data_IF_685850593346
#
_entry.id   IF_685850593346
#
_cell.length_a   1.000
_cell.length_b   1.000
_cell.length_c   1.000
_cell.angle_alpha   90.00
_cell.angle_beta   90.00
_cell.angle_gamma   90.00
#
_symmetry.space_group_name_H-M   'P 1'
#
loop_
_entity.id
_entity.type
_entity.pdbx_description
1 polymer ?
#
# COMPACT_ATOMS: atom_id res chain seq x y z
N UNK A 1 -20.02 17.45 17.52
CA UNK A 1 -19.70 16.96 16.64
C UNK A 1 -20.56 15.95 15.63
N UNK A 2 -21.08 16.08 14.46
CA UNK A 2 -21.83 14.31 14.44
C UNK A 2 -20.94 13.30 14.20
N UNK A 3 -21.17 12.13 13.88
CA UNK A 3 -20.40 11.18 14.38
C UNK A 3 -20.00 11.12 12.92
N UNK A 4 -18.55 10.81 12.75
CA UNK A 4 -17.91 10.56 11.51
C UNK A 4 -18.91 8.90 11.13
N UNK A 5 -18.75 9.59 9.38
CA UNK A 5 -19.82 8.25 8.46
C UNK A 5 -18.69 7.25 8.67
N UNK A 6 -19.49 5.99 8.46
CA UNK A 6 -19.18 4.72 8.31
C UNK A 6 -17.86 4.24 7.12
N UNK A 7 -17.08 3.88 6.79
CA UNK A 7 -16.38 3.68 5.12
C UNK A 7 -17.21 3.00 5.02
N UNK A 8 -17.36 2.69 3.52
CA UNK A 8 -18.50 1.57 3.04
C UNK A 8 -17.21 1.22 1.60
N UNK A 9 -16.58 1.71 1.18
CA UNK A 9 -15.64 1.38 -0.06
C UNK A 9 -14.54 2.04 0.32
N UNK A 10 -13.25 1.69 -0.58
CA UNK A 10 -11.66 1.75 -0.55
C UNK A 10 -11.13 2.39 -1.47
N UNK A 11 -10.58 3.39 -1.57
CA UNK A 11 -9.72 2.94 -2.89
C UNK A 11 -8.48 2.21 -2.68
N UNK A 12 -7.81 1.75 -3.65
CA UNK A 12 -6.24 0.41 -3.24
C UNK A 12 -5.43 0.28 -4.42
N UNK A 13 -4.66 0.18 -4.05
CA UNK A 13 -3.63 -0.76 -5.09
C UNK A 13 -3.66 -2.88 -4.44
N UNK A 14 -4.47 -3.13 -5.64
CA UNK A 14 -4.01 -4.35 -5.47
C UNK A 14 -3.10 -4.90 -5.29
N UNK A 15 -2.51 -5.95 -4.28
CA UNK A 15 -0.97 -6.60 -4.28
C UNK A 15 -1.01 -8.28 -5.19
N UNK A 16 -2.00 -8.67 -5.10
CA UNK A 16 -2.28 -10.15 -5.84
C UNK A 16 -2.42 -10.18 -7.42
N UNK A 17 -1.36 -10.26 -8.03
CA UNK A 17 -1.38 -11.21 -9.49
C UNK A 17 -0.55 -12.23 -9.01
N UNK A 18 -0.22 -12.50 -10.36
CA UNK A 18 0.13 -13.86 -10.80
C UNK A 18 1.62 -13.95 -10.47
N UNK A 19 2.43 -12.49 -10.31
CA UNK A 19 3.78 -12.62 -9.95
C UNK A 19 3.89 -12.40 -8.40
N UNK A 20 3.18 -11.50 -7.50
CA UNK A 20 2.85 -11.80 -6.22
C UNK A 20 2.18 -12.94 -5.38
N UNK A 21 1.45 -13.25 -5.80
CA UNK A 21 0.45 -15.07 -5.00
C UNK A 21 1.07 -15.64 -4.88
N UNK A 22 2.50 -16.30 -5.34
CA UNK A 22 3.27 -17.19 -5.09
C UNK A 22 4.13 -17.20 -3.86
N UNK A 23 5.06 -15.78 -3.78
CA UNK A 23 5.55 -15.25 -3.07
C UNK A 23 4.48 -15.25 -1.41
N UNK A 24 3.72 -14.55 -2.07
CA UNK A 24 2.60 -13.76 -0.40
C UNK A 24 2.07 -15.14 0.35
N UNK A 25 1.51 -16.05 -0.96
CA UNK A 25 1.26 -17.94 0.03
C UNK A 25 2.16 -18.08 0.66
N UNK A 26 3.76 -18.32 0.12
CA UNK A 26 4.65 -18.96 1.04
C UNK A 26 5.14 -18.18 2.17
N UNK A 27 5.26 -16.65 2.50
CA UNK A 27 5.65 -16.01 3.30
C UNK A 27 4.38 -15.92 4.17
N UNK A 28 3.36 -15.61 4.02
CA UNK A 28 2.19 -15.97 5.11
C UNK A 28 1.93 -17.39 5.53
N UNK A 29 2.09 -18.60 5.01
CA UNK A 29 2.23 -19.64 5.66
C UNK A 29 3.27 -19.95 6.52
N UNK A 30 4.29 -18.86 5.98
CA UNK A 30 5.55 -19.30 6.93
C UNK A 30 5.58 -18.46 8.47
N UNK A 31 4.94 -17.54 8.17
CA UNK A 31 4.31 -17.01 9.20
C UNK A 31 3.40 -17.28 9.83
N UNK A 32 2.40 -17.87 9.75
CA UNK A 32 1.34 -18.43 10.04
C UNK A 32 1.98 -19.84 11.17
N UNK A 33 2.81 -20.74 10.29
CA UNK A 33 3.01 -21.58 10.93
C UNK A 33 4.63 -21.32 12.32
N UNK A 34 4.71 -20.06 12.41
CA UNK A 34 6.08 -19.82 13.48
C UNK A 34 4.88 -18.90 14.32
N UNK A 35 4.38 -17.77 14.16
CA UNK A 35 3.68 -16.85 14.84
C UNK A 35 2.14 -16.89 16.09
N UNK A 36 1.60 -18.32 15.57
CA UNK A 36 0.52 -18.79 15.96
C UNK A 36 1.46 -19.55 17.39
N UNK A 37 2.23 -20.11 17.15
CA UNK A 37 2.51 -21.07 18.86
C UNK A 37 3.56 -20.03 19.25
N UNK A 38 4.52 -19.47 18.70
CA UNK A 38 5.69 -18.54 19.25
C UNK A 38 4.97 -17.05 19.97
N UNK A 39 3.67 -16.53 19.27
CA UNK A 39 3.77 -15.44 19.95
C UNK A 39 2.22 -15.14 20.08
N UNK A 40 1.40 -16.26 20.00
CA UNK A 40 -0.23 -16.26 20.29
C UNK A 40 -1.02 -15.74 19.34
N UNK A 41 -0.23 -15.42 18.25
CA UNK A 41 -1.39 -14.56 17.18
C UNK A 41 -2.74 -15.71 16.91
N UNK A 42 -3.97 -15.32 17.31
CA UNK A 42 -4.85 -16.05 16.51
C UNK A 42 -4.96 -16.12 15.12
N UNK A 43 -5.20 -17.55 15.11
CA UNK A 43 -5.39 -17.91 13.40
C UNK A 43 -6.46 -16.78 12.31
N UNK A 44 -7.55 -16.99 12.95
CA UNK A 44 -8.14 -15.70 12.25
C UNK A 44 -7.83 -14.09 12.64
N UNK A 45 -6.92 -13.99 13.35
CA UNK A 45 -6.28 -12.54 13.02
C UNK A 45 -5.47 -12.37 12.05
N UNK A 46 -4.74 -13.42 11.29
CA UNK A 46 -4.03 -13.52 10.38
C UNK A 46 -4.47 -13.47 8.79
N UNK A 47 -4.23 -12.74 8.05
CA UNK A 47 -5.02 -11.65 6.97
C UNK A 47 -4.81 -12.44 5.66
N UNK A 48 -6.10 -13.35 5.26
CA UNK A 48 -5.99 -14.21 4.03
C UNK A 48 -5.33 -13.41 2.78
N UNK A 49 -4.19 -14.67 1.80
CA UNK A 49 -3.70 -13.66 0.85
C UNK A 49 -4.30 -12.93 -0.14
N UNK A 50 -5.70 -13.19 -0.87
CA UNK A 50 -6.16 -12.53 -1.76
C UNK A 50 -6.80 -11.46 -0.72
N UNK A 51 -6.86 -10.87 0.25
CA UNK A 51 -7.01 -9.09 0.65
C UNK A 51 -5.98 -8.06 1.19
N UNK A 52 -4.77 -8.94 0.86
CA UNK A 52 -3.51 -8.08 0.91
C UNK A 52 -3.77 -7.42 -0.40
N UNK A 53 -3.81 -5.84 0.22
CA UNK A 53 -3.52 -4.41 -0.56
C UNK A 53 -2.94 -3.53 -0.17
N UNK A 54 -2.55 -1.99 -0.84
CA UNK A 54 -2.66 -0.61 0.39
C UNK A 54 -3.41 0.23 -0.53
N UNK A 55 -4.34 0.39 0.76
CA UNK A 55 -5.13 1.23 0.68
C UNK A 55 -5.14 2.76 0.69
N UNK A 56 -5.02 3.79 -0.52
CA UNK A 56 -5.02 4.72 -0.37
C UNK A 56 -6.05 5.51 0.58
N UNK A 57 -7.00 5.11 0.42
CA UNK A 57 -8.34 6.36 1.28
C UNK A 57 -9.24 5.40 1.41
N UNK A 58 -10.34 6.07 1.68
CA UNK A 58 -11.71 5.48 2.08
C UNK A 58 -12.99 6.10 1.67
N UNK A 59 -14.06 6.05 0.91
CA UNK A 59 -15.40 6.36 1.10
C UNK A 59 -16.08 6.10 1.80
N UNK A 60 -17.16 7.13 2.03
CA UNK A 60 -18.57 6.72 2.75
C UNK A 60 -19.69 7.18 1.89
N UNK A 61 -20.09 6.24 1.35
CA UNK A 61 -21.66 6.58 0.64
C UNK A 61 -22.45 5.79 1.42
N UNK A 62 -23.47 7.42 1.36
CA UNK A 62 -25.12 6.85 2.28
C UNK A 62 -25.78 5.61 1.45
N UNK A 63 -26.48 4.82 2.97
CA UNK A 63 -27.43 4.04 1.96
C UNK A 63 -28.19 4.54 0.53
N UNK A 64 -28.45 3.57 -0.18
CA UNK A 64 -29.13 3.54 -1.81
C UNK A 64 -28.23 5.09 -2.67
N UNK A 65 -26.88 5.51 -2.08
CA UNK A 65 -26.63 6.89 -2.24
C UNK A 65 -27.06 7.37 -3.43
N UNK A 66 -27.93 7.99 -3.09
CA UNK A 66 -28.92 9.02 -4.15
C UNK A 66 -28.33 9.99 -5.20
N UNK A 67 -27.14 10.34 -4.46
CA UNK A 67 -26.45 11.45 -5.57
C UNK A 67 -25.36 10.45 -6.55
N UNK A 68 -25.64 9.50 -6.51
CA UNK A 68 -24.59 8.32 -7.79
C UNK A 68 -23.12 8.78 -7.16
N UNK A 69 -22.23 9.07 -6.28
CA UNK A 69 -21.46 9.50 -5.65
C UNK A 69 -20.37 8.23 -5.87
N UNK A 70 -21.06 6.76 -5.67
CA UNK A 70 -20.09 5.78 -5.92
C UNK A 70 -20.14 6.08 -7.41
N UNK A 71 -21.12 5.76 -8.58
CA UNK A 71 -20.80 6.08 -10.06
C UNK A 71 -19.87 7.18 -10.81
N UNK A 72 -19.75 8.38 -9.71
CA UNK A 72 -18.78 9.63 -10.09
C UNK A 72 -17.22 8.85 -9.18
N UNK A 73 -17.52 8.09 -8.89
CA UNK A 73 -15.58 8.06 -8.54
C UNK A 73 -15.58 6.49 -9.06
N UNK A 74 -16.28 6.01 -9.77
CA UNK A 74 -15.88 4.95 -10.94
C UNK A 74 -15.39 5.73 -12.09
N UNK A 75 -16.57 6.87 -11.98
CA UNK A 75 -15.93 7.82 -13.44
C UNK A 75 -14.44 8.59 -13.36
N UNK A 76 -14.39 9.08 -12.43
CA UNK A 76 -13.34 9.77 -11.67
C UNK A 76 -12.04 8.42 -12.19
N UNK A 77 -11.93 7.55 -11.02
CA UNK A 77 -10.94 6.43 -11.40
C UNK A 77 -10.61 5.91 -13.14
N UNK A 78 -11.83 5.89 -13.71
CA UNK A 78 -11.68 5.57 -15.11
C UNK A 78 -11.35 6.67 -16.26
N UNK A 79 -11.13 7.88 -15.25
CA UNK A 79 -10.93 9.43 -16.36
C UNK A 79 -9.11 9.33 -16.07
N UNK A 80 -8.57 8.66 -14.67
CA UNK A 80 -7.30 8.78 -14.69
C UNK A 80 -6.00 8.34 -15.39
N UNK A 81 -4.85 8.98 -15.33
CA UNK A 81 -3.95 7.94 -16.23
C UNK A 81 -2.74 7.75 -15.38
N UNK A 82 -2.37 6.83 -15.08
CA UNK A 82 -1.99 6.18 -13.86
C UNK A 82 -0.05 6.40 -14.12
N UNK A 83 0.37 6.19 -15.50
CA UNK A 83 1.28 6.25 -16.37
C UNK A 83 1.88 8.11 -16.37
N UNK A 84 0.80 8.86 -17.01
CA UNK A 84 1.18 10.27 -16.85
C UNK A 84 1.50 10.92 -15.37
N UNK A 85 0.84 10.37 -14.39
CA UNK A 85 0.73 10.60 -13.00
C UNK A 85 1.93 10.18 -12.10
N UNK A 86 3.06 8.97 -12.43
CA UNK A 86 3.72 8.71 -11.54
C UNK A 86 5.24 9.53 -12.77
N UNK A 87 5.05 9.92 -14.26
CA UNK A 87 6.23 10.67 -14.86
C UNK A 87 5.74 12.04 -14.21
N UNK A 88 5.03 12.66 -13.94
CA UNK A 88 4.82 13.98 -13.48
C UNK A 88 5.71 13.80 -11.63
N UNK A 89 5.79 12.84 -11.08
CA UNK A 89 6.45 12.44 -10.17
C UNK A 89 8.35 12.68 -10.05
N UNK A 90 8.08 12.16 -11.13
CA UNK A 90 9.70 11.94 -11.31
C UNK A 90 10.52 13.01 -11.78
N UNK A 91 10.10 13.51 -12.64
CA UNK A 91 10.27 14.75 -13.08
C UNK A 91 10.57 16.06 -12.01
N UNK A 92 9.38 15.98 -10.64
CA UNK A 92 10.06 16.84 -9.94
C UNK A 92 10.68 16.78 -9.01
N UNK A 93 12.04 15.65 -8.62
CA UNK A 93 12.69 14.94 -8.09
C UNK A 93 14.15 15.68 -8.84
N UNK A 94 14.49 16.64 -7.91
CA UNK A 94 16.03 17.38 -8.43
C UNK A 94 17.21 16.46 -8.43
N UNK A 95 17.95 16.05 -9.39
CA UNK A 95 19.32 15.56 -9.30
C UNK A 95 19.93 15.30 -8.34
N UNK A 96 20.58 14.50 -7.93
CA UNK A 96 21.90 14.25 -6.94
C UNK A 96 23.04 15.39 -7.28
N UNK A 97 23.17 16.36 -6.78
CA UNK A 97 24.08 17.30 -7.19
C UNK A 97 25.72 16.52 -6.32
N UNK A 98 26.01 16.22 -7.63
CA UNK A 98 27.64 15.65 -7.18
C UNK A 98 28.27 17.11 -7.91
N UNK A 99 29.03 17.72 -7.54
CA UNK A 99 29.59 18.82 -7.53
C UNK A 99 30.71 18.40 -6.34
N UNK A 100 32.07 18.38 -6.50
CA UNK A 100 32.84 20.28 -6.01
C UNK A 100 33.50 20.23 -7.45
N UNK A 101 33.09 22.02 -6.80
CA UNK A 101 33.83 22.84 -7.71
C UNK A 101 35.29 22.75 -8.23
N UNK A 102 36.09 23.05 -9.16
CA UNK A 102 37.38 23.53 -8.66
C UNK A 102 37.33 24.35 -10.01
N UNK A 103 37.60 25.44 -9.48
CA UNK A 103 37.89 27.07 -10.22
C UNK A 103 39.68 26.77 -11.21
N UNK A 104 39.37 27.42 -12.52
CA UNK A 104 40.07 27.46 -13.12
C UNK A 104 40.59 28.89 -13.14
N UNK A 105 42.71 28.95 -13.26
CA UNK A 105 43.01 30.29 -13.45
C UNK A 105 42.76 30.91 -15.06
N UNK A 106 43.10 32.60 -14.77
CA UNK A 106 42.59 32.97 -16.02
C UNK A 106 44.25 32.72 -16.93
N UNK A 107 43.49 33.05 -18.40
CA UNK A 107 44.18 33.65 -19.37
C UNK A 107 45.50 33.65 -19.64
N UNK A 108 46.00 32.65 -21.35
CA UNK A 108 46.68 34.02 -22.06
C UNK A 108 46.34 34.06 -23.26
N UNK A 109 46.46 35.24 -23.90
CA UNK A 109 45.95 35.39 -25.42
C UNK A 109 46.79 34.75 -26.65
N UNK A 110 45.94 34.02 -26.94
CA UNK A 110 46.88 33.32 -28.61
C UNK A 110 45.71 33.20 -29.62
N UNK A 111 45.88 34.04 -30.93
CA UNK A 111 45.09 34.36 -32.24
C UNK A 111 45.14 33.41 -32.71
N UNK A 112 44.13 32.55 -33.73
CA UNK A 112 44.01 31.94 -35.03
C UNK A 112 42.63 31.19 -35.24
N UNK A 113 41.93 31.53 -36.12
CA UNK A 113 41.36 30.97 -37.16
C UNK A 113 40.29 29.65 -36.64
N UNK A 114 38.71 30.14 -37.59
CA UNK A 114 38.20 29.14 -38.04
C UNK A 114 38.12 28.95 -39.41
N UNK A 115 37.58 28.06 -39.80
CA UNK A 115 36.50 26.92 -39.45
C UNK A 115 36.40 25.28 -39.78
N UNK A 116 35.84 24.26 -39.08
CA UNK A 116 35.12 23.68 -39.38
C UNK A 116 34.42 22.92 -38.75
N UNK A 117 33.06 21.71 -39.40
CA UNK A 117 32.28 21.88 -38.97
C UNK A 117 31.63 20.52 -38.13
N UNK A 118 31.41 20.66 -36.94
CA UNK A 118 30.92 19.60 -36.08
C UNK A 118 29.52 19.44 -36.40
N UNK A 119 28.85 17.81 -36.07
CA UNK A 119 27.56 17.30 -36.41
C UNK A 119 26.91 18.30 -35.76
N UNK A 120 25.36 18.20 -36.11
CA UNK A 120 23.92 19.01 -35.09
C UNK A 120 23.88 18.29 -33.68
N UNK A 121 24.21 19.31 -32.91
CA UNK A 121 23.63 18.58 -31.65
C UNK A 121 22.35 17.79 -31.53
N UNK A 122 22.78 16.12 -30.83
CA UNK A 122 20.84 15.68 -30.86
C UNK A 122 20.35 16.40 -29.86
N UNK A 123 19.18 16.60 -30.43
CA UNK A 123 18.05 17.47 -30.06
C UNK A 123 17.57 15.70 -29.39
N UNK A 124 17.69 16.50 -27.90
CA UNK A 124 17.04 14.87 -26.51
C UNK A 124 15.77 15.17 -27.14
N UNK A 125 15.34 14.13 -28.01
CA UNK A 125 14.08 13.35 -27.88
C UNK A 125 13.17 13.30 -26.81
N UNK A 126 12.00 14.38 -26.30
CA UNK A 126 11.16 13.64 -25.33
C UNK A 126 10.97 12.27 -25.09
N UNK A 127 11.28 11.39 -24.30
CA UNK A 127 10.86 10.28 -24.24
C UNK A 127 9.46 9.97 -24.44
N UNK A 128 9.68 9.14 -25.41
CA UNK A 128 8.36 8.43 -25.74
C UNK A 128 7.59 8.18 -24.83
N UNK A 129 5.88 8.53 -24.05
CA UNK A 129 4.94 8.08 -23.28
C UNK A 129 5.16 6.07 -22.92
N UNK A 130 5.96 5.86 -24.01
CA UNK A 130 6.23 4.30 -23.57
C UNK A 130 7.18 3.69 -23.00
N UNK A 131 8.08 4.78 -22.80
CA UNK A 131 9.53 3.99 -22.05
C UNK A 131 9.24 4.78 -20.65
N UNK A 132 8.07 4.93 -19.56
CA UNK A 132 8.22 5.12 -18.35
C UNK A 132 8.07 3.54 -17.63
N UNK A 133 9.37 3.94 -17.01
CA UNK A 133 9.69 2.47 -15.81
C UNK A 133 8.76 2.28 -15.27
N UNK A 134 7.97 0.70 -15.21
CA UNK A 134 6.85 0.34 -14.09
C UNK A 134 6.91 0.42 -12.61
N UNK A 135 6.23 1.19 -11.90
CA UNK A 135 6.02 1.12 -10.43
C UNK A 135 6.24 -0.15 -9.98
N UNK A 136 7.28 -0.52 -9.21
CA UNK A 136 7.37 -1.87 -8.70
C UNK A 136 7.35 -1.65 -6.68
N UNK A 137 6.71 -2.68 -5.94
CA UNK A 137 6.48 -2.68 -4.67
C UNK A 137 7.13 -3.92 -4.33
N UNK A 138 7.83 -3.54 -3.30
CA UNK A 138 8.79 -4.45 -2.22
C UNK A 138 8.08 -4.45 -0.78
N UNK A 139 7.33 -5.49 -0.19
CA UNK A 139 7.03 -5.27 0.56
C UNK A 139 8.30 -6.00 2.07
N UNK A 140 8.34 -5.34 3.02
CA UNK A 140 9.37 -5.39 3.99
C UNK A 140 8.68 -5.03 5.37
N UNK A 141 9.60 -5.87 6.35
CA UNK A 141 9.32 -5.75 7.81
C UNK A 141 7.91 -6.17 8.31
N UNK A 142 7.56 -5.88 9.33
CA UNK A 142 6.35 -5.75 10.15
C UNK A 142 6.46 -4.80 11.24
N UNK A 143 5.01 -4.19 10.84
CA UNK A 143 5.56 -2.73 11.70
C UNK A 143 4.02 -2.92 12.76
N UNK A 144 3.52 -2.09 13.55
CA UNK A 144 2.87 -1.98 14.77
C UNK A 144 1.69 -0.80 14.65
N UNK A 145 0.52 -0.88 14.09
CA UNK A 145 -0.29 0.32 14.28
C UNK A 145 -0.62 1.07 15.47
N UNK A 146 -0.61 0.04 16.68
CA UNK A 146 -0.57 0.90 18.20
C UNK A 146 0.55 0.73 18.64
N UNK A 147 0.61 0.96 20.20
CA UNK A 147 1.97 0.52 20.83
C UNK A 147 2.11 -0.85 20.71
N UNK A 148 3.71 -1.56 20.35
CA UNK A 148 3.87 -3.08 20.36
C UNK A 148 3.47 -3.64 21.62
N UNK A 149 3.37 -3.15 22.62
CA UNK A 149 3.08 -3.99 24.33
C UNK A 149 1.53 -4.24 24.24
N UNK A 150 0.09 -3.31 23.26
CA UNK A 150 -0.86 -4.25 23.12
C UNK A 150 -1.60 -3.95 22.08
N UNK A 151 -0.84 -4.42 20.80
CA UNK A 151 -0.86 -4.14 19.31
C UNK A 151 -2.24 -5.03 18.91
N UNK A 152 -2.97 -4.44 18.06
CA UNK A 152 -4.30 -5.38 17.32
C UNK A 152 -4.35 -5.44 16.24
N UNK A 153 -2.99 -4.68 15.12
CA UNK A 153 -2.90 -4.67 13.94
C UNK A 153 -1.69 -4.54 13.59
N UNK A 154 -1.11 -5.41 13.05
CA UNK A 154 0.29 -5.20 12.52
C UNK A 154 0.40 -5.45 10.83
N UNK A 155 1.18 -4.68 9.98
CA UNK A 155 1.21 -4.61 8.95
C UNK A 155 2.46 -4.66 8.24
N UNK A 156 2.90 -5.13 6.63
CA UNK A 156 3.61 -4.60 6.07
C UNK A 156 3.83 -3.33 5.15
N UNK A 157 5.10 -2.72 6.00
CA UNK A 157 5.16 -1.47 4.68
C UNK A 157 5.69 -1.72 3.72
N UNK A 158 5.42 -0.80 2.19
CA UNK A 158 6.60 -0.82 0.92
C UNK A 158 7.68 -0.15 1.34
N UNK A 159 8.72 -0.74 0.82
CA UNK A 159 10.51 0.13 0.43
C UNK A 159 9.45 1.25 -0.19
N UNK A 160 10.04 2.54 0.44
CA UNK A 160 10.05 3.37 -0.84
C UNK A 160 10.87 4.40 -0.27
N UNK A 161 12.26 4.32 -0.64
CA UNK A 161 13.78 5.14 -0.40
C UNK A 161 13.70 6.44 -0.88
N UNK A 162 13.23 6.33 -2.40
CA UNK A 162 12.91 7.48 -2.98
C UNK A 162 11.54 8.12 -2.88
N UNK A 163 10.46 8.06 -2.35
CA UNK A 163 9.27 8.49 -2.11
C UNK A 163 8.37 8.05 -3.06
N UNK A 164 8.93 7.50 -4.03
CA UNK A 164 8.04 7.59 -5.29
C UNK A 164 6.53 6.92 -4.93
N UNK A 165 6.85 5.28 -4.61
CA UNK A 165 5.25 5.07 -4.03
C UNK A 165 4.59 5.71 -3.19
N UNK A 166 5.41 6.45 -2.39
CA UNK A 166 4.54 7.19 -1.76
C UNK A 166 3.29 8.10 -2.39
N UNK A 167 4.24 9.02 -3.16
CA UNK A 167 3.82 10.14 -3.94
C UNK A 167 2.75 9.82 -4.78
N UNK A 168 3.06 8.62 -5.52
CA UNK A 168 2.45 8.22 -5.95
C UNK A 168 0.60 8.14 -6.10
N UNK A 169 0.47 7.01 -5.09
CA UNK A 169 -0.14 6.95 -3.70
C UNK A 169 -0.87 8.23 -3.25
N UNK A 170 -0.64 9.10 -2.98
CA UNK A 170 -0.27 10.49 -2.44
C UNK A 170 -1.88 11.18 -3.63
N UNK A 171 -0.86 11.01 -4.69
CA UNK A 171 -1.66 11.76 -5.96
C UNK A 171 -2.87 11.11 -6.69
N UNK A 172 -3.24 9.82 -6.53
CA UNK A 172 -4.16 8.70 -6.47
C UNK A 172 -5.20 9.48 -5.91
N UNK A 173 -4.86 9.36 -4.99
CA UNK A 173 -6.18 9.76 -3.29
C UNK A 173 -6.36 11.42 -3.60
N UNK A 174 -5.04 12.49 -3.33
CA UNK A 174 -5.26 13.79 -3.64
C UNK A 174 -6.70 14.01 -4.86
N UNK A 175 -6.61 13.62 -6.23
CA UNK A 175 -7.78 13.59 -7.46
C UNK A 175 -9.27 13.28 -6.39
N UNK A 176 -9.34 12.17 -5.90
CA UNK A 176 -10.78 12.02 -5.23
C UNK A 176 -11.23 13.03 -4.01
N UNK A 177 -9.81 13.52 -3.28
CA UNK A 177 -10.49 14.76 -2.65
C UNK A 177 -10.80 15.71 -2.99
N UNK A 178 -10.03 16.12 -4.15
CA UNK A 178 -9.86 17.15 -5.08
C UNK A 178 -11.61 17.38 -5.44
N UNK A 179 -11.64 16.19 -6.28
CA UNK A 179 -13.42 16.00 -6.57
C UNK A 179 -14.27 15.91 -5.14
N UNK A 180 -14.00 16.25 -4.23
CA UNK A 180 -14.83 15.95 -3.02
C UNK A 180 -15.83 14.62 -3.06
N UNK A 181 -14.92 13.51 -3.27
CA UNK A 181 -15.65 12.08 -3.53
C UNK A 181 -15.24 11.32 -2.28
N UNK A 182 -13.56 11.92 -1.54
CA UNK A 182 -13.16 11.43 -0.26
C UNK A 182 -13.20 12.85 0.67
N UNK A 183 -12.55 12.21 1.70
CA UNK A 183 -12.57 13.55 3.03
C UNK A 183 -10.82 13.94 2.95
N UNK A 184 -10.95 14.95 3.40
CA UNK A 184 -9.61 15.43 3.41
C UNK A 184 -9.15 14.72 5.13
N UNK A 185 -8.05 14.27 5.06
CA UNK A 185 -7.58 13.81 6.72
C UNK A 185 -6.48 14.40 7.04
N UNK A 186 -6.27 15.19 8.09
CA UNK A 186 -5.26 15.84 8.98
C UNK A 186 -4.08 15.11 8.61
N UNK A 187 -3.77 13.76 8.55
CA UNK A 187 -2.90 12.98 8.71
C UNK A 187 -2.46 12.77 7.47
N UNK A 188 -1.00 12.39 7.45
CA UNK A 188 -0.46 11.90 5.94
C UNK A 188 -0.98 10.47 5.71
N UNK A 189 -0.73 10.11 4.73
CA UNK A 189 -0.92 8.43 4.14
C UNK A 189 -0.12 7.49 4.58
N UNK A 190 -0.92 6.53 5.35
CA UNK A 190 0.25 5.58 5.74
C UNK A 190 0.04 4.57 4.92
N UNK A 191 0.86 3.96 4.12
CA UNK A 191 1.26 3.05 3.26
C UNK A 191 0.72 1.63 3.87
N UNK A 192 0.36 0.65 3.53
CA UNK A 192 0.34 -0.52 4.55
C UNK A 192 -0.37 -2.03 3.96
N UNK A 193 0.23 -2.72 3.76
CA UNK A 193 -0.61 -4.04 4.03
C UNK A 193 -0.54 -4.38 5.05
N UNK A 194 -2.10 -4.92 5.46
CA UNK A 194 -2.23 -5.38 6.77
C UNK A 194 -2.07 -6.92 6.72
N UNK A 195 -1.07 -7.36 7.69
CA UNK A 195 -0.97 -9.18 7.85
C UNK A 195 -1.57 -9.12 9.04
N UNK A 196 -1.52 -8.93 10.07
CA UNK A 196 -2.75 -9.15 11.09
C UNK A 196 -3.46 -8.05 11.80
N UNK A 197 -4.92 -8.42 12.11
CA UNK A 197 -5.38 -7.49 12.36
C UNK A 197 -6.81 -8.56 13.88
N UNK A 198 -6.73 -8.39 14.49
CA UNK A 198 -7.76 -9.14 15.58
C UNK A 198 -9.24 -8.41 15.40
N UNK A 199 -9.76 -7.70 14.57
CA UNK A 199 -11.17 -7.39 14.63
C UNK A 199 -11.99 -8.88 14.20
N UNK A 200 -10.84 -9.72 13.14
CA UNK A 200 -11.96 -10.80 12.37
C UNK A 200 -11.65 -11.85 13.54
N UNK A 201 -11.08 -11.63 14.97
CA UNK A 201 -11.21 -12.56 15.47
C UNK A 201 -12.50 -12.49 16.23
N UNK A 202 -13.75 -13.46 15.82
CA UNK A 202 -14.82 -13.62 16.09
C UNK A 202 -14.75 -13.68 17.82
N UNK A 203 -15.29 -13.71 19.01
CA UNK A 203 -15.13 -13.57 20.36
C UNK A 203 -16.24 -15.10 20.06
N UNK A 204 -15.53 -15.66 20.99
CA UNK A 204 -16.32 -17.26 21.08
C UNK A 204 -17.81 -16.73 21.59
N UNK A 205 -18.65 -16.97 21.07
CA UNK A 205 -20.16 -17.00 21.34
C UNK A 205 -20.87 -18.99 21.91
N UNK A 206 -19.85 -19.08 22.78
CA UNK A 206 -20.14 -20.23 23.83
C UNK A 206 -19.62 -21.36 23.14
N UNK A 207 -18.29 -21.56 23.51
CA UNK A 207 -17.21 -22.88 23.36
C UNK A 207 -16.86 -23.39 24.44
N UNK A 208 -17.00 -24.08 26.12
CA UNK A 208 -16.43 -24.39 26.82
C UNK A 208 -15.50 -25.27 26.61
N UNK A 209 -14.03 -24.37 26.65
CA UNK A 209 -12.70 -25.32 26.61
C UNK A 209 -12.59 -25.04 27.95
N UNK A 210 -12.06 -26.19 28.92
CA UNK A 210 -11.56 -26.51 30.29
C UNK A 210 -9.86 -26.54 30.08
N UNK A 211 -9.31 -25.47 29.80
CA UNK A 211 -8.21 -24.79 30.23
C UNK A 211 -7.85 -23.25 29.80
N UNK A 212 -8.42 -22.80 30.78
CA UNK A 212 -7.53 -21.62 31.61
C UNK A 212 -7.91 -21.43 32.99
N UNK A 213 -6.91 -21.73 33.83
CA UNK A 213 -6.94 -21.35 35.27
C UNK A 213 -6.17 -19.89 35.35
N UNK A 214 -6.69 -18.89 35.49
CA UNK A 214 -6.33 -17.59 35.38
C UNK A 214 -6.56 -16.69 34.58
N UNK A 215 -7.45 -15.33 35.13
CA UNK A 215 -6.93 -13.98 34.39
C UNK A 215 -8.74 -13.74 33.88
N UNK A 216 -9.17 -12.29 34.77
CA UNK A 216 -10.55 -11.88 34.05
C UNK A 216 -11.26 -12.27 32.90
N UNK A 217 -12.58 -12.59 32.94
CA UNK A 217 -13.22 -12.55 31.72
C UNK A 217 -13.11 -11.12 31.08
N UNK A 218 -13.09 -11.31 29.58
CA UNK A 218 -13.32 -9.91 28.76
C UNK A 218 -14.49 -9.44 28.92
N UNK A 219 -14.32 -7.93 29.07
CA UNK A 219 -15.21 -7.34 29.14
C UNK A 219 -16.32 -7.40 27.60
N UNK A 220 -17.36 -7.56 27.76
CA UNK A 220 -17.91 -7.49 26.55
C UNK A 220 -17.86 -5.89 25.57
N UNK A 221 -16.83 -6.42 24.05
CA UNK A 221 -16.76 -5.00 23.73
C UNK A 221 -15.40 -4.77 23.37
N UNK A 222 -14.36 -5.54 24.54
CA UNK A 222 -12.90 -5.35 24.07
C UNK A 222 -12.08 -5.65 23.24
N UNK A 223 -11.35 -4.75 22.36
CA UNK A 223 -10.67 -5.41 21.13
C UNK A 223 -9.45 -6.08 21.94
N UNK A 224 -9.42 -7.42 20.95
CA UNK A 224 -8.59 -7.88 21.46
C UNK A 224 -7.16 -7.48 21.00
N UNK A 225 -6.20 -7.79 21.66
CA UNK A 225 -5.16 -7.18 21.69
C UNK A 225 -4.15 -8.21 22.50
N UNK A 226 -2.65 -7.90 21.74
CA UNK A 226 -1.63 -8.99 21.96
C UNK A 226 0.01 -7.93 22.19
N UNK A 227 0.85 -8.49 22.71
CA UNK A 227 2.70 -8.17 22.59
C UNK A 227 2.93 -8.82 21.75
N UNK A 228 3.02 -7.32 20.46
CA UNK A 228 3.86 -7.94 19.23
C UNK A 228 5.64 -7.85 19.54
N UNK A 229 6.04 -6.93 20.71
CA UNK A 229 7.47 -6.90 20.65
C UNK A 229 8.76 -7.86 19.53
N UNK A 230 8.54 -9.18 20.28
CA UNK A 230 9.02 -10.20 19.71
C UNK A 230 8.79 -10.73 18.72
N UNK A 231 7.88 -10.65 18.43
CA UNK A 231 7.32 -11.23 16.27
C UNK A 231 7.74 -10.01 15.71
N UNK A 232 7.53 -8.58 16.17
CA UNK A 232 8.19 -7.22 15.12
C UNK A 232 9.50 -7.35 15.25
N UNK A 233 10.60 -7.71 16.48
CA UNK A 233 11.81 -8.15 16.14
C UNK A 233 12.16 -9.03 15.15
N UNK A 234 11.96 -10.24 14.92
CA UNK A 234 11.71 -11.53 14.34
C UNK A 234 11.80 -11.15 13.01
N UNK A 235 10.28 -10.53 12.92
CA UNK A 235 10.01 -10.06 11.26
C UNK A 235 10.34 -8.84 10.73
N UNK A 236 11.22 -8.06 11.07
CA UNK A 236 12.02 -6.79 10.81
C UNK A 236 12.37 -6.67 9.80
N UNK A 237 12.97 -7.79 8.95
CA UNK A 237 13.20 -7.70 7.78
C UNK A 237 12.86 -8.93 7.06
N UNK A 238 11.44 -9.23 7.20
CA UNK A 238 10.83 -10.47 6.58
C UNK A 238 10.31 -9.67 5.21
N UNK A 239 11.04 -10.57 3.86
CA UNK A 239 10.57 -9.86 2.73
C UNK A 239 9.26 -10.86 2.41
N UNK A 240 8.02 -9.91 2.50
CA UNK A 240 6.40 -10.96 2.17
C UNK A 240 5.92 -11.02 0.70
N UNK A 241 6.57 -10.06 -0.45
CA UNK A 241 7.00 -10.06 -1.58
C UNK A 241 7.89 -8.96 -2.31
N UNK A 242 8.34 -9.05 -3.28
CA UNK A 242 9.84 -8.43 -3.47
C UNK A 242 9.54 -7.72 -5.41
N UNK A 243 9.67 -6.39 -5.36
CA UNK A 243 9.86 -6.13 -6.87
C UNK A 243 8.44 -6.24 -7.66
N UNK A 244 7.47 -6.29 -7.29
CA UNK A 244 5.96 -6.77 -7.91
C UNK A 244 5.72 -5.32 -8.80
N UNK A 245 5.49 -5.69 -9.75
CA UNK A 245 5.01 -4.51 -10.81
C UNK A 245 3.29 -4.13 -10.29
N UNK A 246 2.93 -2.51 -9.75
CA UNK A 246 1.98 -2.19 -9.74
C UNK A 246 0.97 -2.53 -10.99
N UNK A 247 0.25 -3.34 -11.34
CA UNK A 247 -0.79 -3.20 -12.51
C UNK A 247 -2.12 -3.12 -12.20
N UNK A 248 -2.70 -2.99 -11.10
CA UNK A 248 -4.10 -1.71 -10.78
C UNK A 248 -4.18 -1.18 -10.25
N UNK A 249 -5.70 -0.50 -10.36
CA UNK A 249 -5.76 0.81 -9.23
C UNK A 249 -7.54 0.26 -8.91
N UNK A 250 -7.45 0.28 -8.04
CA UNK A 250 -9.42 -0.35 -7.61
C UNK A 250 -9.98 0.25 -6.80
N UNK A 251 -11.22 0.72 -6.96
CA UNK A 251 -12.21 0.79 -5.60
C UNK A 251 -12.66 -0.57 -5.41
N UNK A 252 -12.92 -1.03 -4.27
CA UNK A 252 -12.98 -2.28 -3.76
C UNK A 252 -14.38 -1.53 -2.34
N UNK A 253 -15.67 -2.36 -2.31
CA UNK A 253 -16.62 -2.64 -1.31
C UNK A 253 -16.01 -2.86 -0.23
N UNK A 254 -16.17 -2.68 1.00
CA UNK A 254 -15.90 -3.36 2.33
C UNK A 254 -16.99 -4.63 2.52
N UNK A 255 -15.94 -5.84 3.36
CA UNK A 255 -16.51 -7.13 3.51
C UNK A 255 -16.16 -8.05 2.74
N UNK A 256 -14.39 -8.39 3.09
CA UNK A 256 -13.96 -9.49 2.19
C UNK A 256 -15.16 -10.28 2.21
N UNK A 257 -14.97 -11.30 0.98
CA UNK A 257 -16.17 -12.60 0.73
C UNK A 257 -14.88 -13.65 1.01
N UNK A 258 -15.40 -14.86 1.56
CA UNK A 258 -14.72 -15.84 1.56
C UNK A 258 -14.68 -16.53 0.16
N UNK A 259 -13.71 -17.07 -0.16
CA UNK A 259 -13.49 -18.21 -1.39
C UNK A 259 -12.74 -19.09 -1.17
N UNK A 260 -12.32 -20.14 -1.93
CA UNK A 260 -11.60 -21.19 -2.04
C UNK A 260 -10.24 -20.83 -3.29
N UNK A 261 -8.83 -21.24 -3.22
CA UNK A 261 -8.13 -21.27 -4.14
C UNK A 261 -7.50 -22.31 -3.71
N UNK A 262 -7.34 -23.15 -4.91
CA UNK A 262 -6.66 -24.16 -5.10
C UNK A 262 -6.36 -25.12 -3.50
N UNK A 263 -7.98 -25.33 -3.26
CA UNK A 263 -8.10 -26.23 -1.77
C UNK A 263 -7.90 -25.39 -0.86
N UNK A 264 -7.52 -24.13 -0.63
CA UNK A 264 -7.10 -23.19 0.38
C UNK A 264 -8.21 -22.33 0.66
N UNK A 265 -8.49 -22.00 2.06
CA UNK A 265 -8.97 -20.96 2.47
C UNK A 265 -8.92 -19.74 2.14
N UNK A 266 -9.90 -18.86 1.56
CA UNK A 266 -9.03 -17.50 1.03
C UNK A 266 -10.51 -16.43 1.43
N UNK A 267 -10.03 -15.09 0.53
CA UNK A 267 -10.94 -14.25 0.74
C UNK A 267 -10.75 -12.75 -0.10
N UNK A 268 -11.56 -12.03 -0.75
CA UNK A 268 -11.13 -11.10 -1.62
C UNK A 268 -12.30 -10.02 -1.76
N UNK A 269 -11.81 -8.99 -2.08
CA UNK A 269 -13.19 -7.68 -1.73
C UNK A 269 -13.56 -8.00 -3.18
N UNK A 270 -14.99 -7.61 -3.28
CA UNK A 270 -15.66 -6.82 -4.42
C UNK A 270 -15.32 -5.78 -5.20
N UNK A 271 -14.83 -6.07 -6.32
CA UNK A 271 -13.97 -5.06 -7.25
C UNK A 271 -15.53 -3.50 -7.55
N UNK A 272 -15.82 -2.52 -7.53
CA UNK A 272 -16.32 -2.08 -7.80
C UNK A 272 -16.23 -1.48 -9.34
N UNK A 273 -14.47 -1.01 -9.58
CA UNK A 273 -14.07 -0.65 -10.47
C UNK A 273 -12.68 -0.73 -10.10
N UNK A 274 -12.03 -0.68 -11.39
CA UNK A 274 -10.45 -0.79 -11.58
C UNK A 274 -10.03 -0.32 -12.96
N UNK A 275 -8.65 -0.09 -13.00
CA UNK A 275 -8.04 0.67 -14.39
C UNK A 275 -6.95 -0.50 -14.20
N UNK A 276 -5.75 -0.11 -15.58
CA UNK A 276 -4.68 -0.82 -15.13
C UNK A 276 -3.88 1.13 -15.35
N UNK A 277 -2.60 -0.23 -14.89
CA UNK A 277 -1.62 1.34 -14.70
C UNK A 277 -0.76 0.99 -16.28
#
# INVERSE_FOLDING_TARGET
MPPKPVPTHFLCIPLITSASRPQLVQSLASFRADAIPSYGIHEDAIRPVGTLHLTLGVFAFSKNDPEGRLDKAKELLQSLQPREMLASIKHKSPPPTNMPETEPPPSSFGKGKVPETGPPATVERPASISELEPLCITLRGLRSMQPPSKASVLYAPPIDQAGVVQAFCERLRSAFQEAQLMAEEDRPLLLHATIVNTIYVKGDKGGGNKYKKGGGGRKKGEKLTFDARDVLERYEDQVWMENIKVEKIAICRMGAVKTEVEGVEDAVYEVEAEIDF
#
